data_IF_813352470571
#
_entry.id   IF_813352470571
#
_cell.length_a   1.000
_cell.length_b   1.000
_cell.length_c   1.000
_cell.angle_alpha   90.00
_cell.angle_beta   90.00
_cell.angle_gamma   90.00
#
_symmetry.space_group_name_H-M   'P 1'
#
loop_
_entity.id
_entity.type
_entity.pdbx_description
1 polymer ?
#
# COMPACT_ATOMS: atom_id res chain seq x y z
N UNK A 1 -10.02 12.51 0.11
CA UNK A 1 -9.71 11.19 0.81
C UNK A 1 -9.83 10.48 -0.82
N UNK A 2 -8.84 9.99 -1.59
CA UNK A 2 -8.86 9.26 -2.18
C UNK A 2 -9.90 8.11 -2.70
N UNK A 3 -11.08 7.64 -1.68
CA UNK A 3 -11.61 6.31 -1.78
C UNK A 3 -13.56 6.54 -1.39
N UNK A 4 -14.53 6.79 -2.09
CA UNK A 4 -15.49 6.82 -1.48
C UNK A 4 -15.90 6.38 -0.04
N UNK A 5 -16.99 6.45 0.18
CA UNK A 5 -17.09 5.94 1.92
C UNK A 5 -17.35 4.42 1.56
N UNK A 6 -18.12 4.11 0.39
CA UNK A 6 -18.10 2.94 0.27
C UNK A 6 -17.56 1.70 -0.12
N UNK A 7 -16.08 2.39 -0.97
CA UNK A 7 -15.25 1.96 -1.54
C UNK A 7 -14.28 1.09 0.10
N UNK A 8 -14.31 1.53 0.82
CA UNK A 8 -13.70 1.17 2.48
C UNK A 8 -14.52 0.37 3.49
N UNK A 9 -14.36 -0.61 3.75
CA UNK A 9 -14.58 -1.32 5.02
C UNK A 9 -13.66 -1.84 6.08
N UNK A 10 -13.97 -1.46 6.89
CA UNK A 10 -13.28 -1.39 8.25
C UNK A 10 -13.59 -2.59 9.25
N UNK A 11 -13.27 -3.73 9.11
CA UNK A 11 -13.87 -4.68 10.15
C UNK A 11 -12.72 -4.44 11.71
N UNK A 12 -13.34 -4.89 12.57
CA UNK A 12 -12.77 -4.71 14.18
C UNK A 12 -13.35 -6.18 14.81
N UNK A 13 -11.95 -6.77 15.28
CA UNK A 13 -11.93 -7.92 15.96
C UNK A 13 -11.12 -7.38 17.26
N UNK A 14 -11.64 -8.21 18.35
CA UNK A 14 -10.41 -7.95 19.44
C UNK A 14 -10.39 -9.61 19.98
N UNK A 15 -9.63 -9.91 20.67
CA UNK A 15 -9.20 -11.03 21.73
C UNK A 15 -8.41 -11.31 22.74
N UNK A 16 -7.96 -12.36 22.88
CA UNK A 16 -6.72 -12.62 24.02
C UNK A 16 -5.39 -12.96 22.91
N UNK A 17 -4.22 -11.88 23.38
CA UNK A 17 -3.14 -12.44 22.71
C UNK A 17 -2.51 -13.44 22.60
N UNK A 18 -0.97 -13.77 22.17
CA UNK A 18 -0.31 -14.26 22.67
C UNK A 18 0.16 -14.03 23.79
N UNK A 19 0.18 -13.06 24.72
CA UNK A 19 0.80 -12.43 25.71
C UNK A 19 -0.04 -12.32 26.84
N UNK A 20 -1.60 -13.03 26.97
CA UNK A 20 -2.43 -13.31 27.55
C UNK A 20 -2.82 -11.99 28.04
N UNK A 21 -2.86 -11.07 27.20
CA UNK A 21 -3.60 -9.75 26.99
C UNK A 21 -4.63 -9.56 26.24
N UNK A 22 -5.18 -8.45 26.35
CA UNK A 22 -6.62 -8.07 25.69
C UNK A 22 -5.88 -6.85 24.24
N UNK A 23 -6.26 -7.66 23.03
CA UNK A 23 -5.57 -7.21 22.23
C UNK A 23 -6.99 -6.92 20.84
N UNK A 24 -7.07 -5.76 20.34
CA UNK A 24 -7.79 -5.11 19.25
C UNK A 24 -6.85 -5.18 17.85
N UNK A 25 -7.59 -5.35 16.83
CA UNK A 25 -7.29 -5.44 15.43
C UNK A 25 -8.36 -5.10 15.01
N UNK A 26 -7.92 -4.65 13.84
CA UNK A 26 -8.95 -3.76 12.49
C UNK A 26 -7.88 -4.14 11.14
N UNK A 27 -8.83 -4.71 10.20
CA UNK A 27 -8.87 -5.20 9.04
C UNK A 27 -9.24 -4.14 8.32
N UNK A 28 -8.52 -3.24 7.13
CA UNK A 28 -9.01 -2.76 6.21
C UNK A 28 -9.12 -3.52 4.64
N UNK A 29 -10.94 -3.10 4.27
CA UNK A 29 -10.65 -3.96 2.92
C UNK A 29 -10.96 -2.67 2.04
N UNK A 30 -10.26 -2.88 0.84
CA UNK A 30 -10.99 -1.83 -0.35
C UNK A 30 -10.52 -2.52 -1.85
N UNK A 31 -12.26 -1.89 -1.86
CA UNK A 31 -13.00 -2.50 -2.89
C UNK A 31 -11.80 -2.01 -4.15
N UNK A 32 -11.54 -3.72 -4.66
CA UNK A 32 -10.36 -3.68 -6.10
C UNK A 32 -10.52 -1.95 -6.76
N UNK A 33 -11.41 -1.89 -7.61
CA UNK A 33 -11.57 -0.77 -8.65
C UNK A 33 -11.34 0.67 -8.04
N UNK A 34 -11.20 0.63 -6.66
CA UNK A 34 -11.49 1.80 -6.18
C UNK A 34 -9.81 1.99 -6.16
N UNK A 35 -8.73 1.05 -6.48
CA UNK A 35 -7.27 1.22 -6.16
C UNK A 35 -7.01 1.72 -7.50
N UNK A 36 -7.83 1.58 -8.68
CA UNK A 36 -7.26 2.02 -10.19
C UNK A 36 -7.23 3.72 -10.15
N UNK A 37 -7.55 4.27 -9.37
CA UNK A 37 -7.60 5.65 -8.88
C UNK A 37 -5.99 5.88 -8.26
N UNK A 38 -5.58 4.99 -7.61
CA UNK A 38 -4.04 5.29 -7.19
C UNK A 38 -2.60 4.50 -8.16
N UNK A 39 -3.94 3.84 -9.07
CA UNK A 39 -2.14 3.27 -9.87
C UNK A 39 -1.91 2.03 -9.49
N UNK A 40 -3.07 1.27 -8.67
CA UNK A 40 -1.98 -0.04 -7.31
C UNK A 40 -3.55 -1.55 -7.95
N UNK A 41 -3.89 -0.93 -8.82
CA UNK A 41 -5.26 -1.91 -9.51
C UNK A 41 -4.31 -3.16 -9.93
N UNK A 42 -4.64 -4.62 -9.57
CA UNK A 42 -3.87 -5.60 -10.03
C UNK A 42 -4.08 -5.90 -11.77
N UNK A 43 -5.16 -5.73 -12.54
CA UNK A 43 -5.26 -5.25 -13.86
C UNK A 43 -4.92 -4.32 -14.58
N UNK A 44 -4.26 -3.29 -14.15
CA UNK A 44 -4.30 -2.13 -14.02
C UNK A 44 -2.45 -1.86 -14.97
N UNK A 45 -2.28 -1.14 -15.88
CA UNK A 45 -0.62 -1.37 -16.35
C UNK A 45 0.01 -0.31 -15.13
N UNK A 46 1.10 -1.03 -15.13
CA UNK A 46 2.25 -0.41 -14.24
C UNK A 46 2.16 0.80 -15.31
N UNK A 47 2.82 2.52 -14.25
CA UNK A 47 3.08 3.37 -15.03
C UNK A 47 4.75 2.65 -15.38
N UNK A 48 4.54 3.23 -17.06
CA UNK A 48 6.05 3.02 -17.50
C UNK A 48 6.83 4.76 -17.71
N UNK A 49 7.87 3.93 -17.59
CA UNK A 49 8.91 5.40 -17.41
C UNK A 49 9.07 6.01 -19.03
N UNK A 50 8.60 6.96 -19.74
CA UNK A 50 8.15 7.40 -21.36
C UNK A 50 9.87 8.40 -20.90
N UNK A 51 10.72 8.81 -20.29
CA UNK A 51 11.77 9.61 -20.45
C UNK A 51 12.82 8.86 -20.01
N UNK A 52 14.30 9.49 -20.28
CA UNK A 52 14.83 9.02 -19.70
C UNK A 52 15.12 9.01 -17.96
N UNK A 53 15.33 8.02 -17.15
CA UNK A 53 15.75 7.96 -15.87
C UNK A 53 16.71 9.13 -15.50
N UNK A 54 15.99 9.72 -14.38
CA UNK A 54 17.20 10.96 -14.13
C UNK A 54 18.54 10.78 -13.48
N UNK A 55 19.44 11.68 -13.50
CA UNK A 55 21.01 10.97 -12.86
C UNK A 55 20.81 10.03 -11.96
N UNK A 56 21.71 9.53 -11.76
CA UNK A 56 21.71 8.08 -10.93
C UNK A 56 22.10 8.78 -9.55
N UNK A 57 22.69 9.73 -9.17
CA UNK A 57 23.10 11.04 -8.01
C UNK A 57 21.39 10.81 -7.51
N UNK A 58 20.46 10.81 -8.02
CA UNK A 58 19.10 11.74 -7.79
C UNK A 58 19.07 10.37 -6.87
N UNK A 59 18.82 9.03 -7.26
CA UNK A 59 18.09 8.17 -6.68
C UNK A 59 19.18 7.19 -5.93
N UNK A 60 20.23 7.38 -5.70
CA UNK A 60 21.46 6.47 -5.03
C UNK A 60 21.39 6.64 -3.56
N UNK A 61 20.51 7.29 -2.95
CA UNK A 61 20.30 6.92 -1.44
C UNK A 61 19.04 5.89 -1.45
N UNK A 62 18.03 5.86 -2.43
CA UNK A 62 16.85 5.20 -2.24
C UNK A 62 17.41 3.26 -2.91
N UNK A 63 18.48 3.46 -3.73
CA UNK A 63 18.66 2.48 -4.46
C UNK A 63 19.83 1.83 -3.46
N UNK A 64 20.61 2.66 -2.29
CA UNK A 64 21.63 1.89 -1.52
C UNK A 64 20.35 0.61 -0.33
N UNK A 65 19.23 1.84 -0.20
CA UNK A 65 18.70 1.27 0.56
C UNK A 65 17.49 -0.08 0.46
N UNK A 66 17.46 0.13 -1.06
CA UNK A 66 16.76 -1.06 -1.36
C UNK A 66 17.93 -2.43 -1.73
N UNK A 67 19.22 -2.21 -1.83
CA UNK A 67 20.23 -2.80 -2.18
C UNK A 67 20.51 -3.97 -0.62
N UNK A 68 20.00 -3.24 0.43
CA UNK A 68 20.32 -3.57 1.78
C UNK A 68 19.39 -4.70 2.52
N UNK A 69 18.13 -5.24 1.92
CA UNK A 69 17.44 -6.31 2.50
C UNK A 69 18.15 -7.23 2.16
#
# INVERSE_FOLDING_TARGET
MPFDPDDVRIDLSCGIGPDGRWHGWFTVHVHTDALRRLGLHPDQPTAEITHPSPPGWWHATAERHALRR
#
